data_IF_166535471127
#
_entry.id   IF_166535471127
#
_cell.length_a   1.000
_cell.length_b   1.000
_cell.length_c   1.000
_cell.angle_alpha   90.00
_cell.angle_beta   90.00
_cell.angle_gamma   90.00
#
_symmetry.space_group_name_H-M   'P 1'
#
loop_
_entity.id
_entity.type
_entity.pdbx_description
1 polymer ?
#
# COMPACT_ATOMS: atom_id res chain seq x y z
N UNK A 1 14.29 -48.21 -55.66
CA UNK A 1 13.50 -47.45 -55.41
C UNK A 1 13.02 -46.71 -53.91
N UNK A 2 13.83 -45.34 -54.03
CA UNK A 2 14.08 -44.76 -52.72
C UNK A 2 12.61 -43.79 -52.58
N UNK A 3 12.36 -43.73 -51.31
CA UNK A 3 10.94 -43.23 -51.03
C UNK A 3 11.92 -42.18 -49.62
N UNK A 4 11.84 -40.75 -50.09
CA UNK A 4 12.79 -40.03 -49.43
C UNK A 4 11.32 -39.40 -48.72
N UNK A 5 11.50 -39.49 -47.17
CA UNK A 5 10.86 -38.62 -46.17
C UNK A 5 10.87 -37.27 -46.30
N UNK A 6 9.91 -36.24 -46.51
CA UNK A 6 10.10 -34.93 -46.39
C UNK A 6 9.93 -34.42 -44.63
N UNK A 7 11.18 -34.58 -43.42
CA UNK A 7 10.96 -33.81 -42.57
C UNK A 7 10.39 -32.17 -42.76
N UNK A 8 8.90 -31.88 -42.41
CA UNK A 8 8.97 -30.39 -42.32
C UNK A 8 8.87 -30.11 -40.87
N UNK A 9 10.21 -29.39 -41.05
CA UNK A 9 10.61 -28.43 -39.87
C UNK A 9 9.67 -27.28 -40.01
N UNK A 10 9.15 -27.12 -38.47
CA UNK A 10 7.96 -26.46 -38.05
C UNK A 10 8.76 -25.30 -37.47
N UNK A 11 8.69 -24.18 -38.58
CA UNK A 11 9.90 -23.32 -37.82
C UNK A 11 8.29 -22.67 -36.61
N UNK A 12 8.52 -22.49 -35.17
CA UNK A 12 8.02 -21.73 -34.68
C UNK A 12 8.32 -20.30 -34.82
N UNK A 13 7.63 -19.49 -35.15
CA UNK A 13 7.86 -18.01 -35.29
C UNK A 13 7.72 -17.88 -33.93
N UNK A 14 9.20 -16.98 -33.25
CA UNK A 14 9.49 -16.29 -32.17
C UNK A 14 8.78 -15.18 -32.24
N UNK A 15 7.22 -15.19 -31.65
CA UNK A 15 7.10 -13.49 -31.58
C UNK A 15 7.81 -13.05 -30.25
N UNK A 16 8.32 -11.99 -30.78
CA UNK A 16 9.38 -10.67 -30.14
C UNK A 16 8.71 -10.49 -28.86
N UNK A 17 8.82 -10.62 -28.11
CA UNK A 17 8.65 -10.33 -26.71
C UNK A 17 8.61 -8.93 -26.50
N UNK A 18 8.17 -7.90 -26.55
CA UNK A 18 8.94 -6.77 -25.96
C UNK A 18 10.00 -6.18 -25.07
N UNK A 19 11.31 -6.01 -25.34
CA UNK A 19 12.43 -5.54 -24.73
C UNK A 19 12.08 -4.83 -24.05
N UNK A 20 12.33 -5.70 -22.44
CA UNK A 20 11.85 -4.48 -21.50
C UNK A 20 12.68 -3.09 -21.50
N UNK A 21 12.12 -2.04 -21.47
CA UNK A 21 13.06 -0.73 -21.54
C UNK A 21 14.10 -0.73 -20.64
N UNK A 22 15.67 -0.02 -21.16
CA UNK A 22 16.71 -0.23 -20.95
C UNK A 22 16.35 0.74 -19.38
N UNK A 23 17.08 -0.61 -18.12
CA UNK A 23 17.40 0.27 -16.73
C UNK A 23 17.86 1.43 -16.87
N UNK A 24 16.96 2.67 -16.81
CA UNK A 24 17.08 3.78 -16.33
C UNK A 24 15.76 4.51 -16.08
N UNK A 25 15.94 4.64 -14.57
CA UNK A 25 14.67 4.89 -14.00
C UNK A 25 13.52 3.67 -13.94
N UNK A 26 13.96 3.17 -12.66
CA UNK A 26 12.33 2.33 -12.01
C UNK A 26 11.86 3.74 -11.45
N UNK A 27 10.02 3.67 -11.76
CA UNK A 27 9.69 5.23 -11.00
C UNK A 27 9.81 4.79 -9.88
N UNK A 28 10.20 6.35 -9.30
CA UNK A 28 10.83 6.33 -7.66
C UNK A 28 9.57 6.01 -7.08
N UNK A 29 9.50 5.08 -6.39
CA UNK A 29 8.55 4.35 -4.88
C UNK A 29 8.46 5.81 -3.99
N UNK A 30 7.70 6.59 -3.71
CA UNK A 30 7.55 7.33 -2.81
C UNK A 30 6.25 6.87 -1.89
N UNK A 31 7.12 7.14 -0.52
CA UNK A 31 6.28 6.13 0.20
C UNK A 31 6.09 7.44 1.22
N UNK A 32 4.04 7.43 1.62
CA UNK A 32 3.29 8.49 2.37
C UNK A 32 3.60 8.23 3.47
N UNK A 33 3.68 7.17 4.29
CA UNK A 33 4.03 7.29 5.68
C UNK A 33 5.14 7.68 5.80
N UNK A 34 6.58 7.44 5.29
CA UNK A 34 7.81 8.21 5.62
C UNK A 34 8.04 9.88 5.49
N UNK A 35 7.46 10.32 3.98
CA UNK A 35 6.89 11.30 3.90
C UNK A 35 6.65 12.30 4.88
N UNK A 36 5.51 11.79 5.32
CA UNK A 36 4.80 12.65 6.78
C UNK A 36 5.44 12.72 7.60
N UNK A 37 7.00 12.03 8.00
CA UNK A 37 7.84 11.95 9.19
C UNK A 37 9.21 12.73 8.94
N UNK A 38 9.15 13.93 7.03
CA UNK A 38 9.78 14.13 7.22
C UNK A 38 10.08 15.76 7.64
N UNK A 39 10.74 16.25 7.92
CA UNK A 39 10.68 17.83 8.15
C UNK A 39 10.40 18.41 6.87
N UNK A 40 9.41 19.75 7.44
CA UNK A 40 9.14 20.41 6.24
C UNK A 40 10.37 20.99 5.40
N UNK A 41 11.18 20.82 5.86
CA UNK A 41 12.53 21.85 4.66
C UNK A 41 13.23 20.73 3.97
N UNK A 42 12.83 19.61 4.68
CA UNK A 42 13.47 18.25 3.55
C UNK A 42 12.03 18.20 2.64
N UNK A 43 10.78 18.53 2.96
CA UNK A 43 10.07 18.26 1.75
C UNK A 43 9.73 18.94 0.77
N UNK A 44 10.23 20.54 1.19
CA UNK A 44 10.90 21.21 0.34
C UNK A 44 11.60 21.27 -0.38
N UNK A 45 12.61 20.66 -0.48
CA UNK A 45 13.43 20.06 -0.73
C UNK A 45 13.20 19.21 -2.21
N UNK A 46 12.78 18.32 -1.54
CA UNK A 46 11.48 17.19 -2.32
C UNK A 46 10.81 17.66 -3.45
N UNK A 47 9.79 18.63 -3.13
CA UNK A 47 9.08 19.47 -4.01
C UNK A 47 9.78 20.39 -5.07
N UNK A 48 11.26 20.87 -5.23
CA UNK A 48 11.98 21.69 -5.61
C UNK A 48 12.49 20.40 -6.82
N UNK A 49 13.20 19.39 -6.16
CA UNK A 49 13.36 17.98 -7.10
C UNK A 49 12.17 17.81 -8.37
N UNK A 50 11.21 17.80 -7.86
CA UNK A 50 9.67 18.09 -8.17
C UNK A 50 8.79 19.02 -9.69
N UNK A 51 9.87 20.02 -9.57
CA UNK A 51 9.43 21.23 -9.68
C UNK A 51 8.15 21.50 -9.32
N UNK A 52 7.75 21.75 -8.12
CA UNK A 52 6.38 22.24 -7.53
C UNK A 52 7.26 23.74 -7.27
N UNK A 53 6.59 24.89 -8.12
CA UNK A 53 6.86 26.12 -8.21
C UNK A 53 5.78 26.20 -6.45
N UNK A 54 6.22 27.30 -5.68
CA UNK A 54 6.03 27.73 -4.39
C UNK A 54 5.91 26.86 -3.35
N UNK A 55 6.62 26.11 -3.42
CA UNK A 55 6.40 25.01 -2.28
C UNK A 55 6.87 25.35 -1.00
N UNK A 56 7.54 26.47 -0.65
CA UNK A 56 7.71 26.96 0.48
C UNK A 56 6.73 27.66 1.45
N UNK A 57 5.32 28.29 0.35
CA UNK A 57 4.40 28.84 0.63
C UNK A 57 3.19 28.17 1.06
N UNK A 58 3.33 26.65 1.04
CA UNK A 58 2.10 26.10 1.11
C UNK A 58 2.15 25.77 2.39
N UNK A 59 1.23 25.21 3.08
CA UNK A 59 1.09 24.47 3.82
C UNK A 59 1.51 22.83 4.02
N UNK A 60 2.32 22.36 4.89
CA UNK A 60 2.63 20.74 5.08
C UNK A 60 1.45 19.53 3.95
N UNK A 61 0.54 19.87 4.48
CA UNK A 61 -0.70 18.82 4.15
C UNK A 61 -1.28 19.17 2.17
N UNK A 62 -1.11 20.73 2.15
CA UNK A 62 -0.95 21.04 0.59
C UNK A 62 -0.07 20.43 0.13
N UNK A 63 1.51 20.56 0.29
CA UNK A 63 2.44 20.33 -0.26
C UNK A 63 3.25 18.75 0.25
N UNK A 64 2.20 18.14 0.43
CA UNK A 64 1.79 16.89 0.76
C UNK A 64 1.18 16.24 -0.79
N UNK A 65 -0.10 17.07 -0.36
CA UNK A 65 -0.90 16.66 -1.65
C UNK A 65 -0.21 16.79 -2.92
N UNK A 66 0.66 18.16 -3.26
CA UNK A 66 1.00 18.19 -4.25
C UNK A 66 2.18 17.63 -4.52
N UNK A 67 3.02 17.21 -3.93
CA UNK A 67 3.92 15.98 -4.22
C UNK A 67 3.70 15.09 -4.49
N UNK A 68 2.65 13.74 -3.86
CA UNK A 68 1.83 13.10 -4.30
C UNK A 68 0.84 13.10 -5.70
N UNK A 69 0.37 14.06 -6.17
CA UNK A 69 0.16 14.52 -7.30
C UNK A 69 0.55 14.55 -8.75
N UNK A 70 2.19 15.45 -8.16
CA UNK A 70 3.19 15.21 -8.95
C UNK A 70 3.84 13.64 -9.31
N UNK A 71 3.97 13.11 -8.16
CA UNK A 71 4.70 11.36 -8.66
C UNK A 71 3.44 10.79 -9.56
N UNK A 72 1.73 10.69 -9.17
CA UNK A 72 1.27 10.29 -9.46
C UNK A 72 0.85 10.65 -11.52
N UNK A 73 1.41 11.77 -11.91
CA UNK A 73 1.70 12.47 -12.95
C UNK A 73 2.94 11.61 -13.86
N UNK A 74 3.80 12.07 -13.13
CA UNK A 74 4.87 11.19 -13.70
C UNK A 74 4.84 9.76 -13.81
N UNK A 75 3.49 9.14 -13.39
CA UNK A 75 3.67 7.82 -13.41
C UNK A 75 4.57 7.17 -12.14
N UNK A 76 4.93 7.59 -10.99
CA UNK A 76 5.40 6.87 -10.02
C UNK A 76 4.37 6.76 -9.31
N UNK A 77 5.07 5.54 -8.18
CA UNK A 77 4.50 4.62 -6.95
C UNK A 77 3.99 5.25 -6.30
N UNK A 78 2.96 5.01 -5.57
CA UNK A 78 2.77 5.82 -3.99
C UNK A 78 2.51 4.49 -3.25
N UNK A 79 3.67 4.36 -2.37
CA UNK A 79 3.54 3.28 -1.28
C UNK A 79 2.48 3.85 -0.11
N UNK A 80 1.78 3.22 0.93
CA UNK A 80 1.37 3.50 1.86
C UNK A 80 0.86 2.51 2.91
N UNK A 81 0.82 3.19 4.29
CA UNK A 81 0.30 1.73 5.34
C UNK A 81 -0.80 2.36 5.72
N UNK A 82 -1.59 1.43 6.89
CA UNK A 82 -2.40 2.04 7.65
C UNK A 82 -3.10 0.90 8.28
N UNK A 83 -3.69 0.57 9.24
CA UNK A 83 -4.98 0.02 9.76
C UNK A 83 -6.78 0.00 9.41
N UNK A 84 -6.91 -1.21 8.74
CA UNK A 84 -8.09 -0.70 8.17
C UNK A 84 -9.23 -0.94 9.52
N UNK A 85 -9.96 -0.09 9.26
CA UNK A 85 -11.60 0.02 9.65
C UNK A 85 -12.42 0.07 8.54
N UNK A 86 -13.30 -1.42 8.44
CA UNK A 86 -14.52 -1.93 7.93
C UNK A 86 -15.64 -0.75 7.97
N UNK A 87 -16.61 -0.76 7.08
CA UNK A 87 -17.67 0.48 7.85
C UNK A 87 -18.95 -0.87 7.18
N UNK A 88 -20.00 -0.39 7.46
CA UNK A 88 -21.22 -1.74 7.49
C UNK A 88 -21.99 -1.70 6.21
N UNK A 89 -21.36 -0.64 5.18
CA UNK A 89 -21.72 -0.62 3.52
C UNK A 89 -20.73 -1.29 3.15
N UNK A 90 -19.65 -2.49 3.58
CA UNK A 90 -18.69 -3.18 3.18
C UNK A 90 -17.38 -2.97 2.48
N UNK A 91 -17.33 -1.32 2.18
CA UNK A 91 -15.85 -0.93 2.24
C UNK A 91 -15.24 -0.20 3.52
N UNK A 92 -13.83 -0.05 3.18
CA UNK A 92 -13.53 0.60 4.60
C UNK A 92 -12.28 1.62 4.41
N UNK A 93 -11.54 1.60 5.50
CA UNK A 93 -10.21 3.43 5.39
C UNK A 93 -9.33 2.49 6.08
N UNK A 94 -8.09 2.83 5.25
CA UNK A 94 -6.82 2.56 5.97
C UNK A 94 -6.57 3.71 7.27
N UNK A 95 -6.38 3.72 8.34
CA UNK A 95 -6.27 4.56 9.69
C UNK A 95 -4.96 4.94 9.62
N UNK A 96 -4.80 6.09 9.75
CA UNK A 96 -3.12 6.24 10.36
C UNK A 96 -2.67 6.58 11.41
N UNK A 97 -1.71 6.35 12.05
CA UNK A 97 -1.41 6.05 13.42
C UNK A 97 -0.72 8.05 14.13
N UNK A 98 -0.81 8.62 13.03
CA UNK A 98 -0.43 9.83 13.18
C UNK A 98 -2.01 10.51 13.74
N UNK A 99 -3.15 10.19 13.34
CA UNK A 99 -4.43 10.59 13.90
C UNK A 99 -4.95 10.01 14.90
N UNK A 100 -3.96 8.88 15.59
CA UNK A 100 -4.62 7.90 17.08
C UNK A 100 -5.67 7.19 15.94
N UNK A 101 -5.66 6.37 14.81
CA UNK A 101 -6.72 5.80 14.11
C UNK A 101 -8.06 6.22 14.16
N UNK A 102 -8.35 8.26 14.30
CA UNK A 102 -9.34 8.60 14.13
C UNK A 102 -9.26 8.91 12.34
N UNK A 103 -10.78 9.12 11.84
CA UNK A 103 -11.02 9.63 9.81
C UNK A 103 -10.50 10.90 10.55
N UNK A 104 -9.36 10.87 9.02
CA UNK A 104 -8.60 11.66 8.33
C UNK A 104 -8.86 12.39 7.16
N UNK A 105 -7.89 13.53 7.19
CA UNK A 105 -8.11 13.56 5.52
C UNK A 105 -7.28 12.51 4.71
N UNK A 106 -6.29 12.42 5.12
CA UNK A 106 -5.35 10.84 4.57
C UNK A 106 -5.91 10.20 4.22
N UNK A 107 -7.02 9.94 4.68
CA UNK A 107 -7.45 7.98 4.53
C UNK A 107 -7.39 7.67 3.48
N UNK A 108 -7.18 6.34 3.72
CA UNK A 108 -7.19 5.50 2.17
C UNK A 108 -8.18 4.57 2.08
N UNK A 109 -9.28 5.03 1.06
CA UNK A 109 -10.55 4.01 0.62
C UNK A 109 -9.85 2.56 0.18
N UNK A 110 -10.13 1.89 1.05
CA UNK A 110 -10.39 0.12 0.48
C UNK A 110 -11.91 -0.14 -0.23
N UNK A 111 -11.70 -0.95 -0.84
CA UNK A 111 -12.72 -0.97 -1.81
C UNK A 111 -13.73 -2.65 -1.36
N UNK A 112 -14.81 -2.96 -1.53
CA UNK A 112 -15.50 -4.13 -1.24
C UNK A 112 -15.06 -4.90 -1.85
N UNK A 113 -14.72 -5.25 -2.81
CA UNK A 113 -13.68 -6.09 -3.54
C UNK A 113 -12.42 -6.97 -2.93
N UNK A 114 -11.75 -5.56 -2.68
CA UNK A 114 -10.58 -6.18 -2.09
C UNK A 114 -10.46 -6.82 -0.74
N UNK A 115 -11.22 -6.06 0.26
CA UNK A 115 -11.96 -6.45 1.34
C UNK A 115 -12.30 -8.35 1.53
N UNK A 116 -12.95 -8.41 0.34
CA UNK A 116 -13.91 -9.72 0.05
C UNK A 116 -12.79 -10.71 -0.28
N UNK A 117 -11.36 -10.14 -1.39
CA UNK A 117 -10.73 -10.81 -2.01
C UNK A 117 -9.64 -11.29 -0.93
N UNK A 118 -9.08 -10.48 -0.02
CA UNK A 118 -7.93 -10.70 0.91
C UNK A 118 -8.80 -11.23 2.24
N UNK A 119 -10.43 -11.14 2.34
CA UNK A 119 -10.66 -11.40 4.25
C UNK A 119 -10.64 -10.73 5.17
N UNK A 120 -10.35 -9.40 4.75
CA UNK A 120 -9.95 -8.27 5.53
C UNK A 120 -10.88 -7.74 6.63
N UNK A 121 -10.20 -7.68 7.37
CA UNK A 121 -10.75 -7.39 8.89
C UNK A 121 -10.33 -5.94 9.35
N UNK A 122 -11.15 -4.83 10.20
CA UNK A 122 -11.44 -3.77 11.08
C UNK A 122 -9.99 -4.68 11.95
N UNK A 123 -9.45 -3.42 11.90
CA UNK A 123 -7.48 -3.66 12.87
C UNK A 123 -6.22 -4.61 12.05
N UNK A 124 -6.81 -5.45 10.68
CA UNK A 124 -5.60 -5.39 9.91
C UNK A 124 -5.10 -4.38 9.56
N UNK A 125 -3.46 -4.78 9.70
CA UNK A 125 -2.28 -3.66 9.12
C UNK A 125 -2.40 -3.65 7.69
N UNK A 126 -2.65 -2.88 6.41
CA UNK A 126 -2.76 -3.20 5.42
C UNK A 126 -1.52 -2.23 5.03
N UNK A 127 -0.51 -3.04 3.95
CA UNK A 127 0.54 -1.64 3.14
C UNK A 127 0.44 -2.25 1.56
N UNK A 128 0.93 -1.23 1.05
CA UNK A 128 0.66 -1.51 -0.83
C UNK A 128 0.45 0.12 -1.14
N UNK A 129 0.34 -0.25 -2.46
CA UNK A 129 0.53 0.89 -3.56
C UNK A 129 -1.08 1.54 -3.37
N UNK A 130 -1.21 2.85 -3.61
CA UNK A 130 -2.29 4.02 -3.41
C UNK A 130 -1.86 4.85 -4.94
N UNK A 131 -3.20 5.78 -5.19
CA UNK A 131 -3.36 6.26 -6.13
C UNK A 131 -3.80 8.14 -5.61
N UNK A 132 -3.48 8.80 -6.24
CA UNK A 132 -4.24 10.00 -5.60
C UNK A 132 -5.80 10.23 -6.01
N UNK A 133 -6.74 10.89 -5.15
CA UNK A 133 -8.40 10.97 -5.70
C UNK A 133 -7.91 12.08 -7.03
N UNK A 134 -9.39 11.19 -7.40
CA UNK A 134 -9.64 11.97 -8.80
C UNK A 134 -10.36 13.59 -8.89
N UNK A 135 -10.68 14.40 -9.43
CA UNK A 135 -11.77 15.61 -9.09
C UNK A 135 -12.34 15.23 -8.85
N UNK A 136 -13.39 14.27 -8.58
CA UNK A 136 -15.03 13.61 -8.10
C UNK A 136 -14.71 13.35 -6.76
N UNK A 137 -13.33 12.45 -6.63
CA UNK A 137 -12.70 11.63 -5.43
C UNK A 137 -12.74 12.49 -4.12
N UNK A 138 -12.79 11.95 -2.80
CA UNK A 138 -12.18 12.96 -2.03
C UNK A 138 -10.93 12.09 -1.23
N UNK A 139 -10.50 11.06 -1.68
CA UNK A 139 -9.71 9.82 -0.69
C UNK A 139 -8.90 9.67 -1.33
N UNK A 140 -7.70 9.29 -0.85
CA UNK A 140 -6.72 8.12 -1.41
C UNK A 140 -7.59 6.79 -1.97
N UNK A 141 -6.58 6.13 -2.74
CA UNK A 141 -7.68 4.99 -3.38
C UNK A 141 -6.69 3.70 -2.85
N UNK A 142 -6.66 2.89 -2.89
CA UNK A 142 -5.67 1.49 -2.29
C UNK A 142 -5.96 0.50 -3.83
N UNK A 143 -5.07 0.55 -4.49
CA UNK A 143 -4.98 0.15 -5.89
C UNK A 143 -4.41 -1.42 -6.11
N UNK A 144 -3.25 -1.68 -5.06
CA UNK A 144 -3.01 -2.95 -5.02
C UNK A 144 -2.52 -3.30 -3.26
N UNK A 145 -2.62 -4.55 -3.23
CA UNK A 145 -2.46 -4.86 -1.62
C UNK A 145 -0.95 -5.69 -1.71
N UNK A 146 0.05 -5.15 -0.67
CA UNK A 146 1.33 -5.71 -1.04
C UNK A 146 1.57 -6.39 0.29
N UNK A 147 1.36 -6.18 1.29
CA UNK A 147 1.52 -6.48 2.88
C UNK A 147 -0.01 -6.22 3.29
N UNK A 148 -0.01 -7.31 4.25
CA UNK A 148 -1.57 -7.80 5.09
C UNK A 148 -1.00 -8.75 6.58
N UNK A 149 -0.83 -7.81 7.42
CA UNK A 149 -0.02 -8.24 8.72
C UNK A 149 0.90 -8.63 8.57
N UNK A 150 2.02 -7.61 7.86
CA UNK A 150 2.81 -7.64 8.11
C UNK A 150 3.87 -8.73 6.76
N UNK A 151 3.12 -9.77 6.07
CA UNK A 151 3.05 -10.84 5.17
C UNK A 151 2.16 -10.52 4.28
N UNK A 152 3.25 -11.25 2.73
CA UNK A 152 2.61 -10.86 1.17
C UNK A 152 1.03 -11.50 1.46
N UNK A 153 0.14 -10.69 0.92
CA UNK A 153 -0.77 -11.42 0.21
C UNK A 153 -1.07 -12.32 -0.73
N UNK A 154 -1.33 -13.62 -0.08
CA UNK A 154 -1.00 -15.20 -0.56
C UNK A 154 -1.41 -16.23 0.29
N UNK A 155 -0.82 -16.04 1.36
CA UNK A 155 -0.89 -17.63 2.58
C UNK A 155 -2.30 -16.66 3.61
N UNK A 156 -2.36 -17.85 3.06
CA UNK A 156 -4.26 -17.93 4.06
C UNK A 156 -4.01 -18.61 4.98
N UNK A 157 -4.32 -17.48 6.50
CA UNK A 157 -4.13 -17.74 7.58
C UNK A 157 -5.65 -17.79 7.72
N UNK A 158 -6.00 -18.74 8.58
CA UNK A 158 -7.13 -19.29 9.14
C UNK A 158 -6.88 -17.94 10.18
N UNK A 159 -7.46 -16.26 9.96
CA UNK A 159 -7.99 -15.68 11.05
C UNK A 159 -9.14 -16.15 12.03
N UNK A 160 -8.48 -16.78 13.53
CA UNK A 160 -9.11 -17.38 14.39
C UNK A 160 -9.62 -15.49 15.00
N UNK A 161 -11.10 -15.86 14.49
CA UNK A 161 -11.82 -14.72 15.79
C UNK A 161 -11.88 -14.29 17.13
N UNK A 162 -11.75 -12.98 17.66
CA UNK A 162 -11.02 -13.14 19.00
C UNK A 162 -12.61 -14.04 19.99
N UNK A 163 -14.01 -13.87 19.20
CA UNK A 163 -15.14 -14.07 19.79
C UNK A 163 -15.05 -15.72 19.75
N UNK A 164 -14.34 -16.59 19.14
CA UNK A 164 -14.14 -17.94 18.75
C UNK A 164 -13.09 -18.48 19.85
N UNK A 165 -12.89 -17.50 20.52
CA UNK A 165 -11.45 -17.91 21.45
C UNK A 165 -12.05 -18.42 22.70
N UNK A 166 -11.84 -19.76 22.97
CA UNK A 166 -11.64 -20.34 24.36
C UNK A 166 -11.45 -19.68 25.36
N UNK A 167 -11.90 -18.86 26.40
CA UNK A 167 -11.08 -18.32 27.40
C UNK A 167 -10.95 -19.48 28.45
N UNK A 168 -9.47 -19.20 28.79
CA UNK A 168 -8.55 -20.28 30.42
C UNK A 168 -8.64 -19.37 31.32
N UNK A 169 -8.94 -19.69 32.26
CA UNK A 169 -8.79 -19.05 33.45
C UNK A 169 -7.38 -19.13 34.12
N UNK A 170 -6.48 -18.18 34.42
CA UNK A 170 -5.13 -17.45 34.47
C UNK A 170 -4.63 -19.18 35.76
N UNK A 171 -3.75 -19.55 35.28
CA UNK A 171 -3.46 -20.83 36.46
C UNK A 171 -2.41 -20.12 37.20
N UNK A 172 -1.20 -19.55 36.50
CA UNK A 172 0.03 -18.73 37.47
C UNK A 172 -0.29 -17.32 37.69
N UNK A 173 -0.16 -17.35 38.92
CA UNK A 173 0.04 -15.61 39.45
C UNK A 173 0.89 -14.70 38.70
N UNK A 174 0.45 -14.06 37.92
CA UNK A 174 1.51 -12.46 37.77
C UNK A 174 1.80 -12.02 38.88
N UNK A 175 3.36 -12.08 38.50
CA UNK A 175 3.93 -11.15 39.77
C UNK A 175 4.13 -9.51 38.68
N UNK A 176 3.49 -8.99 39.21
CA UNK A 176 3.57 -7.18 39.47
C UNK A 176 4.42 -6.66 40.34
N UNK A 177 5.31 -6.76 41.03
CA UNK A 177 6.34 -6.76 41.90
C UNK A 177 7.63 -6.96 41.45
N UNK A 178 8.60 -5.81 41.44
CA UNK A 178 10.10 -5.39 41.40
C UNK A 178 10.37 -5.99 42.00
N UNK A 179 11.03 -7.54 41.95
CA UNK A 179 11.96 -8.05 43.37
C UNK A 179 12.90 -6.95 43.02
N UNK A 180 12.97 -6.27 44.46
CA UNK A 180 13.89 -5.59 45.23
C UNK A 180 15.34 -6.54 45.52
N UNK A 181 16.05 -6.15 45.04
CA UNK A 181 17.42 -6.59 45.25
C UNK A 181 18.07 -6.45 46.29
#
# INVERSE_FOLDING_TARGET
MSAQTATRRNQRQNRDLPTPPPSGDAPETLNLTELKKKDIGTMIQIARDFNIENASSLRPQELLFELLQAQSQRGGVIYASGVLETLPDGFGFLRAPDYNYLPGPDDIYVSPSQIRRFNLRTGDSIAGHIRSPKESERYYALLKVEEINFQSPGIEFDKILFDNLTPLYPEERLKLERGDK
#
